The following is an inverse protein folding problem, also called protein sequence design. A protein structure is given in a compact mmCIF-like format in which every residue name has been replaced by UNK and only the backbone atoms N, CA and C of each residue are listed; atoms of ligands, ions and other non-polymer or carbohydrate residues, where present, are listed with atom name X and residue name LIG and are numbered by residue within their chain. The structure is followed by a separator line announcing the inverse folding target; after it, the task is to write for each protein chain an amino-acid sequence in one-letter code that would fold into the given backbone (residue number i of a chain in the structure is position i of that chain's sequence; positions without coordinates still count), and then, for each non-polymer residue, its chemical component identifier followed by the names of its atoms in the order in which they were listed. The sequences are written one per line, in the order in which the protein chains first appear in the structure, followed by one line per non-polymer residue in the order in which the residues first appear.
data_IF_651345337459
#
_entry.id   IF_651345337459
#
_cell.length_a   1.000
_cell.length_b   1.000
_cell.length_c   1.000
_cell.angle_alpha   90.00
_cell.angle_beta   90.00
_cell.angle_gamma   90.00
#
_symmetry.space_group_name_H-M   'P 1'
#
loop_
_entity.id
_entity.type
_entity.pdbx_description
1 polymer ?
#
# COMPACT_ATOMS: atom_id res chain seq x y z
N UNK A 1 -1.35 31.73 66.40
CA UNK A 1 -1.49 30.57 65.62
C UNK A 1 -2.29 30.11 65.99
N UNK A 2 -3.21 29.91 65.28
CA UNK A 2 -5.03 29.00 65.38
C UNK A 2 -5.29 28.88 64.28
N UNK A 3 -6.10 27.79 64.23
CA UNK A 3 -6.05 26.14 63.07
C UNK A 3 -6.42 26.36 62.23
N UNK A 4 -6.14 26.55 61.16
CA UNK A 4 -7.08 26.20 59.57
C UNK A 4 -7.92 24.82 59.96
N UNK A 5 -8.83 24.72 59.58
CA UNK A 5 -9.95 23.49 59.54
C UNK A 5 -10.10 22.56 58.55
N UNK A 6 -9.75 21.17 58.59
CA UNK A 6 -9.19 20.37 57.59
C UNK A 6 -10.69 20.86 56.76
N UNK A 7 -11.61 21.15 56.53
CA UNK A 7 -12.78 21.63 55.83
C UNK A 7 -12.30 21.64 54.24
N UNK A 8 -11.59 22.52 54.52
CA UNK A 8 -11.21 23.42 53.25
C UNK A 8 -9.50 22.59 51.93
N UNK A 9 -9.71 21.69 52.30
CA UNK A 9 -8.84 20.43 51.51
C UNK A 9 -9.33 19.17 50.77
N UNK A 10 -10.69 19.60 50.92
CA UNK A 10 -11.22 18.58 49.88
C UNK A 10 -12.14 18.96 49.10
N UNK A 11 -10.71 19.08 47.57
CA UNK A 11 -11.85 19.23 46.56
C UNK A 11 -12.60 17.57 46.53
N UNK A 12 -14.10 17.46 47.01
CA UNK A 12 -14.19 16.90 45.98
C UNK A 12 -14.99 17.37 45.06
N UNK A 13 -14.38 16.90 44.07
CA UNK A 13 -14.69 17.01 42.77
C UNK A 13 -15.20 15.86 42.28
N UNK A 14 -16.45 15.40 42.70
CA UNK A 14 -17.18 14.06 42.28
C UNK A 14 -16.33 13.82 40.75
N UNK A 15 -15.89 12.74 40.85
CA UNK A 15 -15.95 11.85 39.80
C UNK A 15 -17.15 11.83 39.33
N UNK A 16 -17.94 12.41 38.38
CA UNK A 16 -18.66 11.89 37.11
C UNK A 16 -18.20 10.05 36.89
N UNK A 17 -19.28 9.45 37.41
CA UNK A 17 -19.27 8.25 36.89
C UNK A 17 -19.20 8.85 35.55
N UNK A 18 -18.30 8.03 34.50
CA UNK A 18 -18.55 7.72 33.26
C UNK A 18 -19.70 7.27 32.68
N UNK A 19 -21.02 7.93 32.27
CA UNK A 19 -22.21 7.71 32.05
C UNK A 19 -22.14 6.65 30.67
N UNK A 20 -21.95 4.76 31.22
CA UNK A 20 -22.70 4.26 29.93
C UNK A 20 -23.82 4.84 29.45
N UNK A 21 -24.03 5.02 28.39
CA UNK A 21 -23.95 3.86 27.25
C UNK A 21 -23.29 3.82 26.18
N UNK A 22 -22.74 5.16 26.42
CA UNK A 22 -21.45 5.63 25.14
C UNK A 22 -20.73 4.89 24.52
N UNK A 23 -19.88 3.54 24.93
CA UNK A 23 -19.02 2.77 24.53
C UNK A 23 -19.78 1.43 23.77
N UNK A 24 -20.88 1.26 24.56
CA UNK A 24 -21.43 -0.09 24.19
C UNK A 24 -22.07 0.29 22.47
N UNK A 25 -22.82 1.76 22.42
CA UNK A 25 -23.59 2.00 21.56
C UNK A 25 -22.77 2.86 20.07
N UNK A 26 -20.82 2.96 20.46
CA UNK A 26 -20.38 3.08 19.65
C UNK A 26 -19.38 1.46 19.37
N UNK A 27 -19.51 0.65 20.06
CA UNK A 27 -19.05 -0.97 20.24
C UNK A 27 -19.84 -1.02 18.82
N UNK A 28 -21.93 -1.03 19.19
CA UNK A 28 -22.70 -1.73 18.37
C UNK A 28 -22.58 -1.18 16.64
N UNK A 29 -22.81 0.25 16.77
CA UNK A 29 -22.26 0.84 15.64
C UNK A 29 -20.97 0.35 14.75
N UNK A 30 -20.13 0.15 15.20
CA UNK A 30 -18.79 -0.86 15.06
C UNK A 30 -18.94 -1.43 14.16
N UNK A 31 -19.85 -2.30 14.97
CA UNK A 31 -20.02 -4.16 14.25
C UNK A 31 -21.18 -3.59 13.18
N UNK A 32 -22.08 -2.74 13.48
CA UNK A 32 -23.22 -2.67 11.91
C UNK A 32 -22.10 -2.64 11.08
N UNK A 33 -21.34 -1.61 11.21
CA UNK A 33 -20.83 -1.13 9.83
C UNK A 33 -19.89 -1.76 9.17
N UNK A 34 -18.91 -2.49 9.92
CA UNK A 34 -18.23 -3.91 10.17
C UNK A 34 -18.72 -5.07 9.35
N UNK A 35 -20.04 -4.99 9.74
CA UNK A 35 -21.28 -6.06 9.48
C UNK A 35 -21.30 -6.11 7.61
N UNK A 36 -21.51 -4.52 7.47
CA UNK A 36 -22.26 -3.85 5.67
C UNK A 36 -20.96 -4.02 5.10
N UNK A 37 -19.82 -3.60 5.78
CA UNK A 37 -18.14 -3.67 5.26
C UNK A 37 -18.27 -4.86 4.50
N UNK A 38 -18.34 -6.15 5.32
CA UNK A 38 -18.41 -7.59 5.06
C UNK A 38 -18.89 -8.33 3.98
N UNK A 39 -20.14 -7.45 3.84
CA UNK A 39 -21.30 -7.81 2.40
C UNK A 39 -21.41 -7.56 1.41
N UNK A 40 -20.26 -6.12 1.58
CA UNK A 40 -20.25 -5.46 0.74
C UNK A 40 -18.36 -5.79 -0.17
N UNK A 41 -17.83 -6.45 0.71
CA UNK A 41 -16.67 -6.90 0.29
C UNK A 41 -17.09 -8.43 -1.14
N UNK A 42 -16.39 -8.07 -2.20
CA UNK A 42 -16.67 -8.68 -3.23
C UNK A 42 -15.32 -9.44 -3.47
N UNK A 43 -13.99 -9.49 -2.81
CA UNK A 43 -13.40 -10.39 -3.77
C UNK A 43 -11.48 -9.35 -2.66
N UNK A 44 -10.58 -9.97 -3.78
CA UNK A 44 -9.23 -9.78 -3.68
C UNK A 44 -8.89 -9.83 -5.10
N UNK A 45 -7.58 -9.03 -5.58
CA UNK A 45 -7.30 -9.00 -6.79
C UNK A 45 -5.77 -8.05 -6.26
N UNK A 46 -4.71 -8.34 -7.37
CA UNK A 46 -3.76 -7.76 -7.75
C UNK A 46 -3.76 -6.28 -8.59
N UNK A 47 -3.78 -5.17 -8.66
CA UNK A 47 -3.42 -4.10 -8.70
C UNK A 47 -2.33 -3.31 -9.20
N UNK A 48 -2.01 -2.87 -10.20
CA UNK A 48 -0.88 -1.82 -10.58
C UNK A 48 -1.45 -0.63 -9.69
N UNK A 49 -1.36 -0.87 -8.64
CA UNK A 49 -1.60 1.26 -8.06
C UNK A 49 -0.47 2.46 -8.53
N UNK A 50 0.51 1.99 -9.10
CA UNK A 50 1.37 2.89 -9.63
C UNK A 50 0.89 3.70 -10.81
N UNK A 51 0.44 2.23 -11.72
CA UNK A 51 0.21 2.57 -13.33
C UNK A 51 -0.90 3.16 -13.35
N UNK A 52 -1.95 2.82 -12.45
CA UNK A 52 -3.66 3.09 -12.13
C UNK A 52 -3.56 4.66 -11.01
N UNK A 53 -2.39 5.51 -11.05
CA UNK A 53 -2.60 6.15 -9.51
C UNK A 53 -3.22 7.70 -9.99
N UNK A 54 -3.62 8.21 -10.72
CA UNK A 54 -3.90 8.92 -11.46
C UNK A 54 -5.95 8.55 -11.35
N UNK A 55 -6.03 7.35 -11.86
CA UNK A 55 -7.36 6.37 -11.66
C UNK A 55 -8.11 6.56 -10.27
N UNK A 56 -6.86 6.50 -9.25
CA UNK A 56 -7.50 6.32 -7.97
C UNK A 56 -7.81 7.91 -7.32
N UNK A 57 -8.92 7.92 -6.44
CA UNK A 57 -9.03 8.98 -5.51
C UNK A 57 -9.31 8.60 -4.35
N UNK A 58 -8.50 9.50 -3.25
CA UNK A 58 -7.59 9.02 -1.81
C UNK A 58 -8.67 10.08 -1.15
N UNK A 59 -8.56 10.13 -0.04
CA UNK A 59 -9.62 11.26 0.79
C UNK A 59 -10.69 11.68 0.88
N UNK A 60 -11.35 10.62 0.22
CA UNK A 60 -12.95 10.47 0.36
C UNK A 60 -13.55 10.44 1.41
N UNK A 61 -12.82 9.38 2.08
CA UNK A 61 -13.62 9.05 3.35
C UNK A 61 -13.03 9.37 4.41
N UNK A 62 -12.02 10.06 4.65
CA UNK A 62 -10.70 10.31 5.62
C UNK A 62 -9.88 10.98 4.65
N UNK A 63 -9.94 12.24 4.82
CA UNK A 63 -8.59 13.53 4.74
C UNK A 63 -7.88 13.35 5.65
N UNK A 64 -6.30 12.38 5.01
CA UNK A 64 -5.48 12.11 5.47
C UNK A 64 -4.37 12.73 4.69
N UNK A 65 -3.55 13.79 5.15
CA UNK A 65 -2.60 14.36 4.29
C UNK A 65 -1.42 13.53 4.28
N UNK A 66 -0.71 13.11 3.37
CA UNK A 66 0.64 12.78 3.02
C UNK A 66 1.79 12.97 4.17
N UNK A 67 1.96 12.34 5.15
CA UNK A 67 2.21 12.80 6.02
C UNK A 67 4.33 12.27 5.69
N UNK A 68 5.28 13.33 5.72
CA UNK A 68 6.54 12.59 4.91
C UNK A 68 7.30 11.67 5.54
N UNK A 69 7.19 12.01 7.50
CA UNK A 69 7.66 10.52 8.05
C UNK A 69 7.27 9.62 7.72
N UNK A 70 5.59 9.12 7.84
CA UNK A 70 4.96 7.77 7.46
C UNK A 70 5.47 7.16 5.93
N UNK A 71 5.34 7.72 5.16
CA UNK A 71 6.30 7.58 3.69
C UNK A 71 7.43 7.26 3.74
N UNK A 72 8.67 8.13 4.70
CA UNK A 72 9.83 7.58 4.89
C UNK A 72 9.93 6.38 5.69
N UNK A 73 9.23 5.86 6.95
CA UNK A 73 9.13 4.65 7.83
C UNK A 73 8.75 3.86 6.77
N UNK A 74 7.82 3.90 6.13
CA UNK A 74 7.79 3.01 4.82
C UNK A 74 8.59 2.26 3.92
N UNK A 75 9.26 3.64 3.56
CA UNK A 75 10.11 3.54 2.45
C UNK A 75 11.71 2.80 3.02
N UNK A 76 11.65 2.98 4.06
CA UNK A 76 13.22 1.92 4.88
C UNK A 76 12.67 1.03 5.35
N UNK A 77 11.23 0.58 5.71
CA UNK A 77 10.73 -0.88 5.56
C UNK A 77 11.44 -1.66 4.30
N UNK A 78 10.81 -1.14 3.09
CA UNK A 78 11.10 -1.49 1.98
C UNK A 78 12.86 -1.70 1.38
N UNK A 79 13.28 -1.44 1.94
CA UNK A 79 14.83 -1.10 1.68
C UNK A 79 15.28 -2.86 2.79
N UNK A 80 15.17 -2.66 3.88
CA UNK A 80 15.29 -3.57 5.00
C UNK A 80 14.58 -4.85 4.75
N UNK A 81 13.39 -5.11 4.36
CA UNK A 81 12.54 -6.08 4.69
C UNK A 81 12.29 -6.82 3.04
N UNK A 82 12.37 -5.80 2.19
CA UNK A 82 11.68 -6.29 1.13
C UNK A 82 10.29 -5.21 0.90
N UNK A 83 10.01 -5.57 -0.23
CA UNK A 83 8.23 -4.90 -0.58
C UNK A 83 7.26 -6.31 0.00
N UNK A 84 6.10 -6.47 1.25
CA UNK A 84 5.47 -7.13 0.90
C UNK A 84 4.12 -6.78 0.34
N UNK A 85 4.29 -7.07 -0.59
CA UNK A 85 2.79 -6.69 -1.83
C UNK A 85 1.55 -7.41 -1.67
N UNK A 86 1.41 -8.65 -1.18
CA UNK A 86 0.90 -9.29 -1.36
C UNK A 86 0.19 -10.15 -0.17
N UNK A 87 0.61 -9.54 1.18
CA UNK A 87 -0.17 -9.56 2.34
C UNK A 87 -1.22 -9.49 2.48
N UNK A 88 -2.31 -9.66 2.71
CA UNK A 88 -3.32 -9.01 3.19
C UNK A 88 -3.87 -7.93 4.41
N UNK A 89 -3.08 -8.15 4.94
CA UNK A 89 -3.16 -7.02 5.93
C UNK A 89 -2.43 -5.79 5.33
N UNK A 90 -1.99 -5.48 4.06
CA UNK A 90 -1.54 -4.94 3.54
C UNK A 90 -2.40 -4.68 2.25
N UNK A 91 -3.10 -4.73 2.33
CA UNK A 91 -4.52 -4.89 1.20
C UNK A 91 -4.79 -3.17 1.47
N UNK A 92 -5.23 -3.04 -0.22
CA UNK A 92 -5.41 -1.42 -0.31
C UNK A 92 -7.06 -1.28 -0.62
N UNK A 93 -7.85 -0.84 0.34
CA UNK A 93 -9.27 -0.83 0.21
C UNK A 93 -9.72 0.02 -1.04
N UNK A 94 -10.71 -0.62 -1.90
CA UNK A 94 -10.98 -0.23 -3.56
C UNK A 94 -12.54 -0.31 -2.93
N UNK A 95 -13.32 1.00 -3.39
CA UNK A 95 -14.43 0.97 -3.67
C UNK A 95 -15.00 1.28 -4.89
N UNK A 96 -15.52 0.58 -5.80
CA UNK A 96 -15.87 0.32 -7.35
C UNK A 96 -17.14 -0.10 -7.65
N UNK A 97 -17.51 0.00 -8.62
CA UNK A 97 -19.05 -0.48 -9.10
C UNK A 97 -18.48 -1.79 -9.44
N UNK A 98 -19.53 -2.47 -8.73
CA UNK A 98 -19.13 -3.73 -9.63
C UNK A 98 -19.51 -4.03 -10.85
N UNK A 99 -20.32 -3.71 -11.63
CA UNK A 99 -20.73 -3.92 -12.63
C UNK A 99 -19.38 -3.26 -13.91
N UNK A 100 -18.70 -2.34 -13.65
CA UNK A 100 -17.24 -1.96 -13.92
C UNK A 100 -16.21 -3.74 -14.35
N UNK A 101 -16.92 -4.26 -13.16
CA UNK A 101 -15.18 -5.28 -13.13
C UNK A 101 -15.23 -6.50 -13.61
N UNK A 102 -14.61 -6.73 -14.37
CA UNK A 102 -14.52 -8.58 -15.37
C UNK A 102 -14.51 -9.48 -14.40
N UNK A 103 -15.25 -10.16 -14.80
CA UNK A 103 -15.88 -11.74 -14.21
C UNK A 103 -14.72 -12.50 -14.08
N UNK A 104 -14.23 -13.12 -12.86
CA UNK A 104 -12.55 -13.62 -12.82
C UNK A 104 -11.49 -12.87 -12.37
N UNK A 105 -11.96 -11.49 -12.63
CA UNK A 105 -10.43 -10.80 -12.35
C UNK A 105 -10.42 -10.59 -10.95
N UNK A 106 -11.19 -10.80 -9.71
CA UNK A 106 -10.67 -11.27 -8.75
C UNK A 106 -11.75 -12.27 -7.38
N UNK A 107 -11.13 -12.75 -6.54
CA UNK A 107 -11.39 -13.88 -6.25
C UNK A 107 -11.87 -13.69 -4.70
N UNK A 108 -12.54 -14.69 -3.74
CA UNK A 108 -12.97 -14.88 -2.09
C UNK A 108 -11.46 -15.06 -1.73
N UNK A 109 -10.93 -14.88 -1.11
CA UNK A 109 -9.49 -14.94 -0.78
C UNK A 109 -10.04 -16.12 0.42
N UNK A 110 -9.27 -17.61 -0.36
CA UNK A 110 -8.97 -18.54 0.31
C UNK A 110 -7.12 -18.42 0.64
N UNK A 111 -6.85 -20.04 0.92
CA UNK A 111 -5.39 -20.23 1.34
C UNK A 111 -4.48 -19.74 0.13
N UNK A 112 -4.71 -19.36 -0.84
CA UNK A 112 -3.92 -18.66 -2.45
C UNK A 112 -3.68 -17.40 -3.04
N UNK A 113 -2.91 -16.52 -1.62
CA UNK A 113 -2.49 -15.43 -1.66
C UNK A 113 -1.61 -15.10 -3.33
N UNK A 114 -1.05 -16.32 -3.69
CA UNK A 114 0.21 -16.68 -5.07
C UNK A 114 -0.74 -16.50 -6.07
N UNK A 115 -2.00 -16.63 -6.31
CA UNK A 115 -2.40 -16.98 -7.16
C UNK A 115 -3.69 -15.74 -7.29
N UNK A 116 -3.61 -14.67 -6.99
CA UNK A 116 -4.42 -13.82 -7.19
C UNK A 116 -4.32 -13.31 -8.44
N UNK A 117 -5.68 -13.26 -9.17
CA UNK A 117 -5.62 -12.32 -10.65
C UNK A 117 -5.46 -11.12 -10.61
N UNK A 118 -4.63 -10.26 -11.61
CA UNK A 118 -5.06 -8.92 -11.92
C UNK A 118 -6.44 -8.58 -11.80
N UNK A 119 -6.99 -7.36 -11.32
CA UNK A 119 -7.95 -6.62 -10.97
C UNK A 119 -7.89 -6.07 -12.69
N UNK A 120 -9.24 -6.57 -13.38
CA UNK A 120 -9.59 -5.65 -14.71
C UNK A 120 -10.89 -4.84 -14.50
N UNK A 121 -10.92 -3.38 -15.27
CA UNK A 121 -12.06 -2.81 -15.56
C UNK A 121 -12.27 -3.11 -16.94
N UNK A 122 -13.50 -3.36 -16.88
CA UNK A 122 -14.49 -3.99 -18.64
C UNK A 122 -14.74 -3.06 -19.50
N UNK A 123 -15.58 -2.65 -20.37
CA UNK A 123 -15.82 -1.68 -21.08
C UNK A 123 -16.69 -1.11 -20.50
N UNK A 124 -17.90 -1.34 -19.81
CA UNK A 124 -19.03 -0.88 -19.37
C UNK A 124 -18.81 0.38 -18.39
N UNK A 125 -17.64 0.44 -17.95
CA UNK A 125 -17.24 1.64 -16.83
C UNK A 125 -16.61 3.03 -17.84
N UNK A 126 -17.26 3.97 -17.28
CA UNK A 126 -16.79 5.42 -18.02
C UNK A 126 -15.24 5.53 -18.61
N UNK A 127 -15.04 5.68 -19.52
CA UNK A 127 -14.01 6.55 -20.01
C UNK A 127 -12.56 6.60 -19.54
N UNK A 128 -13.24 7.70 -18.39
CA UNK A 128 -12.70 8.38 -17.42
C UNK A 128 -12.79 8.15 -15.95
N UNK A 129 -12.87 7.00 -15.78
CA UNK A 129 -13.48 5.74 -14.68
C UNK A 129 -12.63 6.44 -13.59
N UNK A 130 -13.10 6.40 -12.38
CA UNK A 130 -12.56 6.59 -10.94
C UNK A 130 -12.69 5.47 -10.13
N UNK A 131 -11.50 5.06 -9.40
CA UNK A 131 -11.74 4.02 -7.94
C UNK A 131 -11.51 4.59 -6.46
N UNK A 132 -12.34 4.56 -5.63
CA UNK A 132 -12.19 5.31 -4.29
C UNK A 132 -11.51 4.41 -3.32
N UNK A 133 -10.22 4.77 -3.62
CA UNK A 133 -9.22 3.72 -2.72
C UNK A 133 -8.92 4.57 -1.02
N UNK A 134 -9.67 3.63 -0.06
CA UNK A 134 -10.02 3.98 1.15
C UNK A 134 -9.08 4.33 2.61
N UNK A 135 -7.89 3.80 1.28
CA UNK A 135 -6.85 4.09 2.54
C UNK A 135 -5.51 3.97 1.77
N UNK A 136 -4.35 3.52 2.42
CA UNK A 136 -3.38 3.40 1.68
C UNK A 136 -2.57 4.14 0.83
N UNK A 137 -3.07 5.65 0.94
CA UNK A 137 -1.79 6.47 0.20
C UNK A 137 -0.74 6.65 0.45
N UNK A 138 -0.16 6.78 1.80
CA UNK A 138 1.19 6.62 2.16
C UNK A 138 1.78 5.43 1.24
N UNK A 139 1.30 4.52 1.37
CA UNK A 139 1.56 2.91 0.95
C UNK A 139 2.12 3.20 -0.72
N UNK A 140 1.45 4.07 -1.24
CA UNK A 140 1.25 3.98 -2.56
C UNK A 140 2.20 5.17 -3.07
N UNK A 141 2.43 6.13 -2.15
CA UNK A 141 3.17 7.03 -2.48
C UNK A 141 4.31 6.72 -2.12
N UNK A 142 5.15 6.19 -1.34
CA UNK A 142 6.34 5.38 -1.14
C UNK A 142 6.94 4.28 -1.86
N UNK A 143 5.92 3.76 -2.40
CA UNK A 143 6.22 2.30 -3.49
C UNK A 143 6.97 3.52 -4.33
N UNK A 144 5.70 4.31 -4.94
CA UNK A 144 6.25 5.06 -6.44
C UNK A 144 7.33 6.04 -6.15
N UNK A 145 7.97 6.20 -4.52
CA UNK A 145 9.47 6.67 -4.74
C UNK A 145 10.29 5.42 -4.87
N UNK A 146 9.69 4.54 -4.12
CA UNK A 146 11.01 3.11 -4.24
C UNK A 146 11.01 2.60 -5.38
N UNK A 147 9.70 2.52 -6.47
CA UNK A 147 10.06 1.84 -7.73
C UNK A 147 10.50 3.48 -8.22
N UNK A 148 10.72 4.22 -8.57
CA UNK A 148 11.90 5.27 -8.91
C UNK A 148 13.32 5.39 -8.59
N UNK A 149 13.60 4.69 -7.62
CA UNK A 149 14.65 4.66 -6.71
C UNK A 149 15.42 3.57 -7.28
N UNK A 150 14.70 2.38 -7.27
CA UNK A 150 15.20 1.09 -7.96
C UNK A 150 15.42 1.52 -9.61
N UNK A 151 14.66 2.13 -10.97
CA UNK A 151 14.39 2.32 -11.82
C UNK A 151 15.62 3.20 -12.04
N UNK A 152 15.94 3.95 -11.42
CA UNK A 152 17.57 5.13 -11.25
C UNK A 152 18.62 4.13 -11.11
N UNK A 153 18.82 3.21 -10.37
CA UNK A 153 19.87 2.55 -10.20
C UNK A 153 20.29 1.15 -11.28
N UNK A 154 18.70 0.90 -11.69
CA UNK A 154 19.36 0.14 -12.08
C UNK A 154 19.38 1.17 -14.28
N UNK A 155 19.16 2.01 -14.65
CA UNK A 155 19.60 2.70 -15.23
C UNK A 155 20.85 2.92 -15.38
N UNK A 156 21.85 3.50 -14.12
CA UNK A 156 22.75 3.73 -13.44
C UNK A 156 23.88 2.33 -13.86
N UNK A 157 23.38 1.24 -13.28
CA UNK A 157 24.04 -0.17 -13.42
C UNK A 157 23.69 -0.87 -15.15
N UNK A 158 23.00 -0.35 -15.96
CA UNK A 158 23.09 -0.74 -16.99
C UNK A 158 24.17 0.06 -17.85
N UNK A 159 24.45 1.21 -17.54
CA UNK A 159 25.11 2.30 -18.15
C UNK A 159 27.05 1.90 -17.93
N UNK A 160 26.90 1.50 -16.68
CA UNK A 160 28.59 0.62 -16.37
C UNK A 160 28.30 -0.60 -17.06
N UNK A 161 27.58 -1.56 -17.32
CA UNK A 161 27.62 -2.47 -18.31
C UNK A 161 28.09 -2.42 -19.60
N UNK A 162 27.22 -1.23 -20.49
CA UNK A 162 27.65 -0.97 -21.93
C UNK A 162 28.86 -0.30 -21.82
N UNK A 163 29.73 0.45 -20.41
CA UNK A 163 30.56 0.87 -20.88
C UNK A 163 31.73 -0.31 -20.72
N UNK A 164 31.65 -0.73 -19.81
CA UNK A 164 32.34 -2.33 -19.94
C UNK A 164 32.78 -2.90 -21.11
N UNK A 165 31.34 -3.49 -21.57
CA UNK A 165 31.16 -4.04 -22.74
C UNK A 165 31.91 -3.16 -24.20
N UNK A 166 32.17 -1.90 -24.05
CA UNK A 166 32.76 -0.92 -25.08
C UNK A 166 33.97 -1.07 -24.43
N UNK A 167 34.58 -1.33 -23.91
CA UNK A 167 36.34 -1.11 -23.83
C UNK A 167 36.94 -2.52 -24.69
N UNK A 168 37.65 -2.08 -25.22
CA UNK A 168 38.62 -2.63 -26.06
C UNK A 168 38.78 -3.83 -25.55
N UNK A 169 38.91 -5.04 -25.91
CA UNK A 169 39.57 -6.61 -24.92
C UNK A 169 41.03 -6.52 -24.54
N UNK A 170 41.76 -5.90 -25.25
CA UNK A 170 43.45 -5.83 -24.20
C UNK A 170 43.16 -5.07 -23.72
N UNK A 171 42.30 -3.96 -23.39
CA UNK A 171 42.46 -3.14 -22.16
C UNK A 171 41.49 -3.98 -20.67
N UNK A 172 40.81 -5.19 -20.71
CA UNK A 172 40.24 -6.26 -20.13
C UNK A 172 40.68 -6.88 -19.56
N UNK A 173 41.15 -6.32 -18.17
CA UNK A 173 41.32 -7.23 -17.37
C UNK A 173 40.73 -8.48 -16.80
N UNK A 174 40.72 -9.79 -16.36
CA UNK A 174 40.21 -10.84 -15.49
C UNK A 174 38.85 -10.23 -14.59
N UNK A 175 39.89 -9.01 -13.55
CA UNK A 175 39.20 -8.66 -12.52
C UNK A 175 37.76 -7.77 -12.92
N UNK A 176 37.79 -7.13 -14.07
CA UNK A 176 36.67 -6.55 -14.59
C UNK A 176 35.90 -7.38 -15.68
N UNK A 177 36.14 -8.70 -16.07
CA UNK A 177 34.98 -9.58 -16.03
C UNK A 177 34.64 -10.51 -14.92
N UNK A 178 35.32 -10.73 -13.73
CA UNK A 178 34.76 -10.70 -13.02
C UNK A 178 33.59 -9.66 -12.03
N UNK A 179 33.86 -8.46 -11.72
CA UNK A 179 33.00 -7.71 -11.59
C UNK A 179 31.89 -7.64 -12.83
N UNK A 180 31.60 -7.22 -13.99
CA UNK A 180 30.93 -7.33 -14.78
C UNK A 180 29.61 -8.72 -14.53
N UNK A 181 30.44 -10.12 -14.08
CA UNK A 181 29.49 -10.90 -14.02
C UNK A 181 28.46 -11.32 -13.02
N UNK A 182 29.74 -11.28 -11.90
CA UNK A 182 29.28 -11.37 -10.42
C UNK A 182 28.10 -10.09 -10.08
N UNK A 183 28.77 -8.87 -9.99
CA UNK A 183 28.33 -7.64 -9.31
C UNK A 183 27.16 -7.05 -9.75
N UNK A 184 27.57 -6.64 -11.91
CA UNK A 184 26.94 -5.65 -12.42
C UNK A 184 25.64 -6.57 -13.09
N UNK A 185 25.89 -7.68 -13.48
CA UNK A 185 24.62 -8.70 -14.35
C UNK A 185 23.83 -9.02 -13.15
N UNK A 186 24.49 -9.19 -11.89
CA UNK A 186 23.91 -10.09 -10.74
C UNK A 186 22.53 -8.76 -10.16
N UNK A 187 23.01 -7.64 -10.29
CA UNK A 187 22.34 -6.56 -10.12
C UNK A 187 21.23 -6.13 -10.43
N UNK A 188 21.67 -5.91 -11.88
CA UNK A 188 20.23 -6.06 -12.99
C UNK A 188 19.56 -7.06 -12.98
N UNK A 189 19.78 -8.24 -13.41
CA UNK A 189 18.71 -9.39 -12.96
C UNK A 189 18.20 -8.93 -11.69
N UNK A 190 18.90 -8.94 -10.65
CA UNK A 190 17.58 -8.58 -9.37
C UNK A 190 16.34 -7.35 -9.43
N UNK A 191 17.63 -6.59 -9.78
CA UNK A 191 16.81 -5.29 -10.12
C UNK A 191 15.43 -5.50 -11.16
N UNK A 192 15.78 -6.25 -12.35
CA UNK A 192 14.73 -6.57 -13.18
C UNK A 192 13.88 -7.24 -12.69
N UNK A 193 13.91 -8.29 -11.90
CA UNK A 193 12.65 -9.45 -10.90
C UNK A 193 12.46 -8.60 -9.83
N UNK A 194 12.89 -7.76 -9.31
CA UNK A 194 11.90 -6.83 -8.44
C UNK A 194 11.19 -5.90 -9.49
N UNK A 195 11.58 -5.13 -9.91
CA UNK A 195 10.25 -4.53 -10.84
C UNK A 195 9.92 -5.50 -12.41
N UNK A 196 9.37 -6.27 -12.23
CA UNK A 196 9.29 -7.67 -12.55
C UNK A 196 6.90 -6.84 -12.14
N UNK A 197 7.30 -7.28 -10.94
CA UNK A 197 5.72 -6.67 -10.24
C UNK A 197 5.39 -5.12 -10.26
N UNK A 198 6.37 -4.46 -10.88
CA UNK A 198 5.86 -2.68 -10.71
C UNK A 198 5.39 -1.77 -9.53
N UNK A 199 4.26 -1.70 -9.66
CA UNK A 199 3.44 -1.47 -9.20
C UNK A 199 2.43 -2.12 -8.63
N UNK A 200 2.16 -3.67 -8.75
CA UNK A 200 1.07 -4.43 -8.08
C UNK A 200 1.21 -4.45 -6.63
N UNK A 201 -0.03 -4.45 -6.05
CA UNK A 201 -0.26 -4.64 -4.76
C UNK A 201 -1.40 -4.92 -4.51
N UNK A 202 -1.70 -6.18 -3.49
CA UNK A 202 -2.83 -6.56 -3.02
C UNK A 202 -4.02 -5.88 -3.05
N UNK A 203 -5.56 -5.89 -3.60
CA UNK A 203 -6.30 -5.03 -3.32
C UNK A 203 -7.70 -5.58 -2.88
N UNK A 204 -8.29 -4.83 -1.72
CA UNK A 204 -9.44 -5.37 -1.28
C UNK A 204 -10.95 -5.13 -2.12
N UNK A 205 -11.53 -5.27 -2.62
CA UNK A 205 -12.37 -4.73 -3.36
C UNK A 205 -13.79 -4.58 -2.75
N UNK A 206 -14.63 -3.58 -2.73
CA UNK A 206 -15.94 -3.55 -2.41
C UNK A 206 -16.73 -2.82 -2.80
N UNK A 207 -18.18 -3.12 -2.87
CA UNK A 207 -19.20 -2.56 -4.08
C UNK A 207 -19.55 -1.20 -3.61
N UNK A 208 -19.68 -0.64 -4.32
CA UNK A 208 -20.51 0.80 -4.31
C UNK A 208 -22.51 0.52 -4.83
N UNK A 209 -22.48 0.03 -5.39
CA UNK A 209 -23.96 0.17 -6.36
C UNK A 209 -25.18 0.07 -5.11
N UNK A 210 -24.73 -0.05 -3.62
CA UNK A 210 -25.62 -0.05 -2.91
C UNK A 210 -25.49 1.69 -2.08
N UNK A 211 -24.58 2.56 -2.51
CA UNK A 211 -24.61 3.54 -1.60
C UNK A 211 -25.33 4.73 -1.63
#
# INVERSE_FOLDING_TARGET
MQKTKLKDTLLVGERKKPTGPKLEEAIEDVNKKNAKAKTALLGYARFDVIANRDRMEFDVYNQRPIEPNHVHGILSSFQVNGVDRFNQLHAIPLVVNKSWLEPGSFIAMGDTPDLLPELKINDSAPRDWKVIAAGGQHRVTALGKWQTQIEKRLKEKKREESTILSTDTEMVGEDTLQLLNTEVRAMIYEMEAILANKGQWIVSIFDDSES
#
